data_IF_123258769344
#
_entry.id   IF_123258769344
#
_cell.length_a   1.000
_cell.length_b   1.000
_cell.length_c   1.000
_cell.angle_alpha   90.00
_cell.angle_beta   90.00
_cell.angle_gamma   90.00
#
_symmetry.space_group_name_H-M   'P 1'
#
loop_
_entity.id
_entity.type
_entity.pdbx_description
1 polymer ?
#
# COMPACT_ATOMS: atom_id res chain seq x y z
N UNK A 1 -37.26 -2.98 -8.00
CA UNK A 1 -38.14 -4.06 -9.03
C UNK A 1 -38.83 -4.61 -8.43
N UNK A 2 -39.88 -3.72 -7.61
CA UNK A 2 -40.99 -5.13 -7.27
C UNK A 2 -42.27 -5.09 -7.95
N UNK A 3 -42.53 -5.78 -9.05
CA UNK A 3 -44.35 -5.54 -9.79
C UNK A 3 -43.52 -6.24 -10.73
N UNK A 4 -44.12 -7.71 -10.53
CA UNK A 4 -44.45 -8.39 -11.47
C UNK A 4 -45.18 -10.05 -11.21
N UNK A 5 -45.40 -10.09 -10.29
CA UNK A 5 -46.22 -11.21 -9.65
C UNK A 5 -47.38 -10.71 -9.40
N UNK A 6 -48.24 -10.88 -10.29
CA UNK A 6 -50.06 -10.79 -9.11
C UNK A 6 -50.09 -11.61 -8.35
N UNK A 7 -51.49 -10.79 -7.68
CA UNK A 7 -51.66 -11.79 -6.51
C UNK A 7 -52.11 -13.11 -6.47
N UNK A 8 -52.06 -14.34 -5.78
CA UNK A 8 -51.96 -15.45 -5.96
C UNK A 8 -53.43 -16.20 -6.43
N UNK A 9 -54.28 -15.06 -5.80
CA UNK A 9 -55.62 -15.14 -6.55
C UNK A 9 -55.77 -15.61 -8.70
N UNK A 10 -55.28 -14.72 -8.93
CA UNK A 10 -54.83 -14.13 -10.09
C UNK A 10 -54.23 -15.17 -11.03
N UNK A 11 -53.08 -16.02 -10.30
CA UNK A 11 -52.81 -17.15 -10.53
C UNK A 11 -53.55 -18.31 -11.03
N UNK A 12 -54.46 -18.39 -9.65
CA UNK A 12 -54.81 -19.55 -10.08
C UNK A 12 -56.03 -19.35 -10.41
N UNK A 13 -56.81 -18.48 -11.15
CA UNK A 13 -57.95 -18.36 -11.97
C UNK A 13 -57.50 -18.46 -13.41
N UNK A 14 -56.12 -18.10 -13.75
CA UNK A 14 -55.51 -18.03 -15.32
C UNK A 14 -55.15 -20.29 -15.06
N UNK A 15 -54.41 -20.83 -14.30
CA UNK A 15 -54.50 -21.90 -14.33
C UNK A 15 -55.38 -22.86 -14.33
N UNK A 16 -56.80 -22.34 -13.77
CA UNK A 16 -58.05 -22.94 -13.58
C UNK A 16 -58.64 -22.86 -14.93
N UNK A 17 -58.37 -21.90 -15.97
CA UNK A 17 -58.70 -21.69 -16.70
C UNK A 17 -58.23 -22.31 -17.90
N UNK A 18 -56.76 -22.55 -18.11
CA UNK A 18 -56.00 -23.13 -19.34
C UNK A 18 -55.72 -24.49 -18.65
N UNK A 19 -55.98 -25.17 -17.80
CA UNK A 19 -56.26 -26.97 -17.73
C UNK A 19 -57.65 -27.26 -17.45
N UNK A 20 -58.67 -26.73 -17.14
CA UNK A 20 -59.91 -27.19 -17.51
C UNK A 20 -60.33 -28.35 -16.57
N UNK A 21 -59.79 -28.32 -15.24
CA UNK A 21 -59.87 -29.83 -14.21
C UNK A 21 -60.08 -29.12 -12.87
N UNK A 22 -60.94 -29.33 -12.06
CA UNK A 22 -60.63 -28.93 -10.63
C UNK A 22 -59.51 -29.32 -10.35
N UNK A 23 -58.36 -28.74 -9.98
CA UNK A 23 -56.67 -28.74 -9.12
C UNK A 23 -57.45 -29.87 -7.81
N UNK A 24 -57.11 -30.53 -7.39
CA UNK A 24 -57.27 -31.46 -5.62
C UNK A 24 -56.71 -30.43 -5.47
N UNK A 25 -57.67 -30.27 -3.64
CA UNK A 25 -56.89 -28.97 -2.95
C UNK A 25 -55.41 -29.51 -2.46
N UNK A 26 -54.79 -31.18 -2.52
CA UNK A 26 -54.00 -31.53 -2.32
C UNK A 26 -52.55 -31.08 -3.44
N UNK A 27 -52.84 -30.81 -4.92
CA UNK A 27 -52.13 -30.65 -5.29
C UNK A 27 -51.49 -29.10 -5.38
N UNK A 28 -52.61 -28.36 -4.88
CA UNK A 28 -52.17 -27.06 -4.76
C UNK A 28 -51.34 -26.63 -3.36
N UNK A 29 -51.90 -27.97 -2.22
CA UNK A 29 -50.73 -27.56 -1.14
C UNK A 29 -49.29 -28.05 -1.73
N UNK A 30 -49.26 -29.25 -2.39
CA UNK A 30 -47.88 -29.62 -2.58
C UNK A 30 -47.17 -27.94 -3.76
N UNK A 31 -47.57 -27.82 -4.64
CA UNK A 31 -47.45 -26.85 -5.13
C UNK A 31 -46.56 -25.19 -4.14
N UNK A 32 -47.71 -25.19 -3.10
CA UNK A 32 -47.19 -24.14 -2.35
C UNK A 32 -45.96 -24.50 -1.52
N UNK A 33 -46.06 -25.58 -1.00
CA UNK A 33 -44.90 -26.22 -0.56
C UNK A 33 -43.52 -25.99 -0.49
N UNK A 34 -43.53 -26.61 -2.14
CA UNK A 34 -42.67 -26.10 -3.34
C UNK A 34 -42.35 -25.32 -3.40
N UNK A 35 -42.96 -24.07 -3.57
CA UNK A 35 -42.38 -22.56 -4.02
C UNK A 35 -41.77 -22.04 -2.76
N UNK A 36 -42.67 -22.08 -1.31
CA UNK A 36 -42.03 -21.78 -0.76
C UNK A 36 -40.44 -22.35 -0.20
N UNK A 37 -40.35 -23.74 -0.29
CA UNK A 37 -39.04 -24.49 -0.36
C UNK A 37 -38.41 -23.27 -1.69
N UNK A 38 -38.38 -23.47 -2.64
CA UNK A 38 -37.60 -22.78 -3.79
C UNK A 38 -37.41 -21.35 -3.39
N UNK A 39 -38.20 -20.42 -2.71
CA UNK A 39 -38.07 -19.51 -2.09
C UNK A 39 -36.50 -19.04 -0.95
N UNK A 40 -37.07 -20.22 -0.42
CA UNK A 40 -35.86 -20.00 0.76
C UNK A 40 -35.05 -20.66 0.30
N UNK A 41 -34.34 -21.90 -0.63
CA UNK A 41 -33.15 -21.84 -1.00
C UNK A 41 -32.87 -20.75 -1.70
N UNK A 42 -33.73 -19.74 -2.75
CA UNK A 42 -33.24 -18.50 -3.51
C UNK A 42 -32.50 -17.95 -2.56
N UNK A 43 -33.57 -17.37 -1.19
CA UNK A 43 -32.69 -16.79 -0.55
C UNK A 43 -31.56 -17.03 0.36
N UNK A 44 -31.12 -18.41 0.74
CA UNK A 44 -30.35 -18.61 1.19
C UNK A 44 -28.93 -18.81 0.04
N UNK A 45 -28.94 -18.70 -1.52
CA UNK A 45 -28.39 -18.47 -2.31
C UNK A 45 -27.76 -17.07 -2.78
N UNK A 46 -29.17 -16.18 -2.29
CA UNK A 46 -29.18 -14.82 -2.50
C UNK A 46 -27.80 -14.44 -1.05
N UNK A 47 -28.34 -14.86 0.26
CA UNK A 47 -27.41 -14.68 1.10
C UNK A 47 -25.87 -14.75 1.39
N UNK A 48 -25.44 -16.50 0.42
CA UNK A 48 -24.43 -16.97 0.12
C UNK A 48 -23.71 -15.84 -0.72
N UNK A 49 -24.04 -15.96 -2.29
CA UNK A 49 -23.66 -14.31 -3.54
C UNK A 49 -23.42 -13.57 -2.54
N UNK A 50 -23.93 -13.04 -1.59
CA UNK A 50 -23.91 -11.64 -0.83
C UNK A 50 -22.20 -11.75 -0.69
N UNK A 51 -22.55 -12.76 0.45
CA UNK A 51 -21.08 -13.18 1.42
C UNK A 51 -19.55 -13.14 0.59
N UNK A 52 -20.26 -14.14 -0.59
CA UNK A 52 -19.12 -14.33 -1.13
C UNK A 52 -18.75 -13.43 -2.29
N UNK A 53 -19.44 -11.98 -2.50
CA UNK A 53 -19.04 -11.35 -3.30
C UNK A 53 -18.07 -10.57 -1.85
N UNK A 54 -18.38 -10.14 -0.59
CA UNK A 54 -17.78 -9.41 0.26
C UNK A 54 -16.14 -9.80 0.10
N UNK A 55 -16.40 -11.22 0.80
CA UNK A 55 -15.33 -11.59 0.93
C UNK A 55 -14.40 -11.67 -0.63
N UNK A 56 -14.94 -11.70 -1.64
CA UNK A 56 -13.77 -11.70 -2.77
C UNK A 56 -13.21 -10.00 -3.49
N UNK A 57 -14.02 -8.86 -2.27
CA UNK A 57 -13.66 -7.59 -2.62
C UNK A 57 -12.74 -7.04 -1.41
N UNK A 58 -12.84 -7.94 -0.18
CA UNK A 58 -11.68 -7.74 0.49
C UNK A 58 -10.90 -8.49 0.16
N UNK A 59 -10.74 -10.29 -0.50
CA UNK A 59 -9.31 -10.38 -0.75
C UNK A 59 -8.64 -9.69 -1.79
N UNK A 60 -9.29 -9.08 -3.00
CA UNK A 60 -8.80 -8.05 -3.98
C UNK A 60 -8.30 -7.11 -3.42
N UNK A 61 -8.71 -6.47 -2.37
CA UNK A 61 -8.15 -5.11 -1.74
C UNK A 61 -6.70 -5.71 -0.75
N UNK A 62 -6.78 -6.83 -0.36
CA UNK A 62 -5.32 -7.27 0.17
C UNK A 62 -4.83 -7.77 -0.62
N UNK A 63 -4.99 -7.66 -1.63
CA UNK A 63 -3.94 -8.40 -2.83
C UNK A 63 -3.56 -7.33 -3.56
N UNK A 64 -4.43 -6.41 -3.62
CA UNK A 64 -3.40 -5.05 -4.07
C UNK A 64 -2.67 -4.55 -3.11
N UNK A 65 -2.87 -4.43 -2.10
CA UNK A 65 -2.27 -3.73 -0.52
C UNK A 65 -0.48 -4.92 -0.82
N UNK A 66 -0.95 -6.38 -0.82
CA UNK A 66 0.22 -6.96 -1.17
C UNK A 66 1.22 -6.31 -2.04
N UNK A 67 0.85 -6.29 -3.84
CA UNK A 67 1.29 -5.95 -4.45
C UNK A 67 1.62 -4.62 -4.46
N UNK A 68 1.47 -4.01 -3.89
CA UNK A 68 1.80 -2.43 -3.58
C UNK A 68 3.37 -2.64 -2.75
N UNK A 69 3.24 -3.46 -1.78
CA UNK A 69 4.20 -3.78 -0.83
C UNK A 69 5.40 -4.32 -1.49
N UNK A 70 4.69 -5.67 -2.66
CA UNK A 70 6.00 -6.49 -3.19
C UNK A 70 6.89 -5.30 -4.11
N UNK A 71 6.54 -4.25 -5.10
CA UNK A 71 6.69 -3.44 -5.95
C UNK A 71 7.87 -2.03 -5.10
N UNK A 72 6.85 -1.76 -4.11
CA UNK A 72 8.14 -0.93 -2.91
C UNK A 72 9.14 -1.79 -2.82
N UNK A 73 9.23 -2.84 -1.81
CA UNK A 73 10.33 -4.17 -1.45
C UNK A 73 11.58 -3.75 -2.60
N UNK A 74 10.85 -4.30 -3.63
CA UNK A 74 11.64 -4.26 -4.98
C UNK A 74 12.66 -3.13 -5.14
N UNK A 75 11.84 -2.00 -5.38
CA UNK A 75 12.28 -0.48 -5.51
C UNK A 75 13.61 -0.34 -4.03
N UNK A 76 13.25 -0.90 -3.04
CA UNK A 76 14.33 -0.65 -1.98
C UNK A 76 15.34 -0.84 -1.97
N UNK A 77 14.96 -2.72 -2.29
CA UNK A 77 16.70 -3.18 -2.55
C UNK A 77 17.68 -2.58 -3.90
N UNK A 78 17.19 -2.57 -4.87
CA UNK A 78 17.85 -2.38 -6.00
C UNK A 78 17.73 -0.21 -5.67
N UNK A 79 17.52 0.34 -4.97
CA UNK A 79 18.02 1.70 -4.60
C UNK A 79 19.31 1.35 -3.80
N UNK A 80 18.77 0.52 -2.53
CA UNK A 80 19.42 0.43 -2.07
C UNK A 80 21.09 0.22 -2.21
N UNK A 81 21.49 -0.87 -3.19
CA UNK A 81 22.37 -1.57 -3.83
C UNK A 81 23.00 -0.17 -4.51
N UNK A 82 22.16 0.59 -5.00
CA UNK A 82 22.99 1.89 -5.91
C UNK A 82 23.73 3.09 -4.74
N UNK A 83 23.38 2.71 -3.60
CA UNK A 83 23.94 3.97 -2.90
C UNK A 83 25.35 4.04 -2.51
N UNK A 84 25.91 2.48 -2.16
CA UNK A 84 27.38 2.62 -1.80
C UNK A 84 27.94 3.60 -4.02
N UNK A 85 27.43 3.62 -4.41
CA UNK A 85 27.57 4.23 -5.93
C UNK A 85 28.08 5.47 -5.80
N UNK A 86 26.89 5.92 -4.94
CA UNK A 86 26.77 7.73 -4.54
C UNK A 86 27.54 7.86 -3.44
N UNK A 87 28.13 6.97 -2.35
CA UNK A 87 29.09 7.46 -1.94
C UNK A 87 30.26 6.87 -2.43
N UNK A 88 30.45 6.62 -3.58
CA UNK A 88 32.02 6.61 -3.91
C UNK A 88 31.96 7.76 -4.82
N UNK A 89 31.17 8.35 -5.56
CA UNK A 89 31.10 9.72 -6.48
C UNK A 89 31.53 10.53 -5.22
N UNK A 90 30.78 10.63 -4.31
CA UNK A 90 30.91 11.75 -3.10
C UNK A 90 32.19 11.91 -2.74
N UNK A 91 32.87 10.10 -2.07
CA UNK A 91 34.19 10.39 -2.11
C UNK A 91 35.09 10.92 -3.22
N UNK A 92 35.05 10.77 -4.35
CA UNK A 92 35.63 10.95 -5.49
C UNK A 92 35.66 12.79 -5.64
N UNK A 93 34.71 12.92 -6.09
CA UNK A 93 34.54 14.34 -5.61
C UNK A 93 35.48 15.25 -4.77
N UNK A 94 35.94 14.91 -3.76
CA UNK A 94 36.78 15.20 -2.66
C UNK A 94 38.03 15.24 -2.79
N UNK A 95 38.20 14.19 -3.94
CA UNK A 95 39.78 13.76 -3.85
C UNK A 95 40.23 14.22 -5.09
N UNK A 96 39.50 14.31 -6.54
CA UNK A 96 39.95 14.35 -7.97
C UNK A 96 39.60 16.25 -8.22
N UNK A 97 40.77 15.99 -9.70
CA UNK A 97 40.66 17.55 -9.93
C UNK A 97 39.31 17.53 -10.89
N UNK A 98 38.94 16.65 -11.33
CA UNK A 98 37.59 16.66 -12.12
C UNK A 98 36.42 16.77 -11.08
N UNK A 99 36.51 17.12 -10.31
CA UNK A 99 35.72 16.96 -9.24
C UNK A 99 34.31 17.65 -9.29
N UNK A 100 34.39 18.55 -10.38
CA UNK A 100 32.94 19.65 -11.15
C UNK A 100 32.12 18.37 -12.10
N UNK A 101 33.02 17.41 -12.42
CA UNK A 101 32.13 16.53 -13.90
C UNK A 101 31.54 15.82 -12.68
N UNK A 102 32.20 15.05 -11.49
CA UNK A 102 31.88 14.25 -10.82
C UNK A 102 30.45 14.44 -10.54
N UNK A 103 30.20 15.52 -9.95
CA UNK A 103 29.42 16.52 -9.00
C UNK A 103 28.09 16.04 -10.39
N UNK A 104 28.18 16.56 -11.58
CA UNK A 104 27.13 16.70 -12.23
C UNK A 104 26.79 15.44 -12.54
N UNK A 105 27.92 14.39 -12.74
CA UNK A 105 27.33 12.90 -12.96
C UNK A 105 26.76 12.61 -11.85
N UNK A 106 26.86 12.90 -10.73
CA UNK A 106 25.98 12.89 -9.37
C UNK A 106 24.74 12.99 -9.21
N UNK A 107 25.08 14.29 -9.53
CA UNK A 107 23.20 15.34 -9.51
C UNK A 107 22.53 14.76 -10.22
N UNK A 108 23.05 14.42 -11.16
CA UNK A 108 22.19 13.56 -12.89
C UNK A 108 21.29 12.39 -12.35
N UNK A 109 22.55 11.04 -11.22
CA UNK A 109 21.57 10.05 -11.22
C UNK A 109 21.08 10.60 -9.71
N UNK A 110 20.92 11.11 -8.87
CA UNK A 110 19.88 11.56 -7.73
C UNK A 110 18.94 12.08 -8.25
N UNK A 111 18.71 12.89 -9.18
CA UNK A 111 17.41 13.64 -10.03
C UNK A 111 16.61 12.18 -10.93
N UNK A 112 17.47 11.48 -11.26
CA UNK A 112 16.94 10.12 -11.97
C UNK A 112 16.24 9.49 -10.54
N UNK A 113 16.95 9.20 -9.22
CA UNK A 113 16.78 8.63 -8.60
C UNK A 113 15.40 9.02 -7.52
N UNK A 114 15.22 10.11 -8.16
CA UNK A 114 14.23 11.51 -7.49
C UNK A 114 12.54 11.25 -7.79
N UNK A 115 12.92 10.58 -9.08
CA UNK A 115 11.37 10.09 -9.95
C UNK A 115 11.18 9.23 -8.62
N UNK A 116 12.10 8.19 -8.32
CA UNK A 116 11.19 7.18 -7.70
C UNK A 116 11.37 7.32 -6.41
N UNK A 117 11.09 8.57 -5.67
CA UNK A 117 11.02 9.40 -3.87
C UNK A 117 12.28 8.87 -3.53
N UNK A 118 13.31 8.70 -3.78
CA UNK A 118 14.77 8.99 -3.24
C UNK A 118 14.73 10.42 -2.61
N UNK A 119 14.75 10.56 -1.18
CA UNK A 119 15.56 12.02 -1.00
C UNK A 119 16.25 12.00 0.23
N UNK A 120 17.34 12.72 -0.04
CA UNK A 120 18.72 12.99 1.21
C UNK A 120 17.80 13.57 2.19
N UNK A 121 18.12 12.74 3.48
CA UNK A 121 18.26 13.34 4.53
C UNK A 121 18.95 14.54 4.75
N UNK A 122 18.35 15.82 5.21
CA UNK A 122 19.52 16.72 6.04
C UNK A 122 20.21 16.53 7.35
N UNK A 123 21.09 16.62 6.84
CA UNK A 123 21.85 16.15 8.71
C UNK A 123 22.55 17.79 8.61
N UNK A 124 23.75 18.01 8.21
CA UNK A 124 25.10 18.98 8.92
C UNK A 124 24.17 20.23 9.33
N UNK A 125 24.47 20.67 10.06
CA UNK A 125 23.44 21.95 11.18
C UNK A 125 22.61 22.00 11.91
N UNK A 126 21.80 20.34 10.94
CA UNK A 126 20.56 20.10 11.99
C UNK A 126 20.49 20.02 12.95
N UNK A 127 19.24 19.42 14.10
CA UNK A 127 19.30 18.53 15.34
C UNK A 127 19.47 17.52 15.20
N UNK A 128 20.49 16.81 15.59
CA UNK A 128 20.65 15.56 16.13
C UNK A 128 18.94 14.55 16.30
N UNK A 129 18.42 13.61 15.49
CA UNK A 129 17.22 13.00 15.26
C UNK A 129 18.01 11.32 15.19
N UNK A 130 17.79 10.46 16.37
CA UNK A 130 18.26 9.53 16.52
C UNK A 130 17.26 7.92 15.51
N UNK A 131 16.14 8.55 14.74
CA UNK A 131 15.35 8.05 13.67
C UNK A 131 15.76 8.14 12.13
N UNK A 132 16.29 9.20 12.01
CA UNK A 132 17.24 9.92 10.90
C UNK A 132 18.67 9.82 10.81
N UNK A 133 19.92 9.96 11.92
CA UNK A 133 21.05 9.67 12.18
C UNK A 133 21.09 9.09 13.00
N UNK A 134 22.41 8.57 12.75
CA UNK A 134 23.77 7.65 13.41
C UNK A 134 25.16 8.22 13.76
N UNK A 135 24.77 8.87 15.39
CA UNK A 135 25.87 9.55 15.84
C UNK A 135 27.22 8.53 15.53
N UNK A 136 28.66 8.71 15.01
CA UNK A 136 29.63 8.10 14.53
C UNK A 136 30.72 8.88 15.67
N UNK A 137 30.00 10.08 16.18
CA UNK A 137 31.71 10.90 16.90
C UNK A 137 31.20 11.88 17.40
N UNK A 138 31.53 12.21 18.91
CA UNK A 138 31.06 13.35 19.40
C UNK A 138 32.22 14.32 19.47
N UNK A 139 31.48 15.62 19.56
CA UNK A 139 32.70 16.93 19.17
C UNK A 139 32.68 17.97 20.18
N UNK A 140 33.75 18.74 20.86
CA UNK A 140 33.50 19.59 21.50
C UNK A 140 32.94 20.47 20.64
N UNK A 141 31.80 21.32 20.96
CA UNK A 141 31.03 22.39 19.96
C UNK A 141 30.30 23.68 21.33
N UNK A 142 29.64 24.52 20.29
CA UNK A 142 29.17 26.00 21.23
C UNK A 142 27.81 25.20 20.98
N UNK A 143 26.95 24.33 20.37
CA UNK A 143 25.97 24.15 20.23
C UNK A 143 25.80 22.59 20.68
N UNK A 144 24.68 21.73 22.00
CA UNK A 144 24.29 20.66 22.39
C UNK A 144 23.32 20.09 21.44
N UNK A 145 23.91 18.99 21.03
CA UNK A 145 22.85 18.42 19.74
C UNK A 145 22.67 18.74 18.59
N UNK A 146 23.79 19.38 17.78
CA UNK A 146 23.65 20.22 17.00
C UNK A 146 24.76 19.02 16.15
N UNK A 147 24.44 18.74 14.98
CA UNK A 147 25.27 18.25 13.82
C UNK A 147 26.44 19.05 13.32
N UNK A 148 27.56 18.25 13.02
CA UNK A 148 28.69 19.32 13.06
C UNK A 148 29.37 18.89 11.62
N UNK A 149 29.19 17.52 11.30
CA UNK A 149 29.43 17.24 10.12
C UNK A 149 29.02 15.53 9.41
N UNK A 150 29.23 15.89 8.40
CA UNK A 150 28.48 13.99 8.04
C UNK A 150 29.70 13.29 6.99
N UNK A 151 29.64 12.28 7.68
CA UNK A 151 30.79 11.66 7.13
C UNK A 151 30.03 11.00 5.83
N UNK A 152 28.75 10.39 6.62
CA UNK A 152 28.01 9.32 5.21
C UNK A 152 26.48 9.68 5.29
N UNK A 153 26.04 10.09 3.84
CA UNK A 153 24.42 10.63 3.59
C UNK A 153 24.02 9.77 3.57
N UNK A 154 22.20 10.61 4.63
CA UNK A 154 21.15 9.23 4.74
C UNK A 154 20.03 9.59 3.46
N UNK A 155 19.86 8.59 3.63
CA UNK A 155 18.76 8.17 2.65
C UNK A 155 17.07 7.76 2.62
N UNK A 156 15.82 8.69 2.38
CA UNK A 156 14.79 7.93 2.39
C UNK A 156 13.97 7.75 1.26
N UNK A 157 13.29 6.79 0.84
CA UNK A 157 12.67 6.40 -0.21
C UNK A 157 11.22 6.50 0.18
N UNK A 158 10.41 7.53 -0.32
CA UNK A 158 9.22 7.93 0.15
C UNK A 158 9.11 8.32 1.68
N UNK A 159 8.58 7.68 2.64
CA UNK A 159 8.15 7.79 4.21
C UNK A 159 8.97 6.87 4.88
N UNK A 160 10.01 6.30 4.24
CA UNK A 160 10.34 5.03 4.74
C UNK A 160 12.37 5.17 4.45
N UNK A 161 12.70 5.23 5.96
CA UNK A 161 14.81 5.86 5.95
C UNK A 161 14.98 4.36 5.50
N UNK A 162 15.49 4.83 4.26
CA UNK A 162 16.60 3.45 3.48
C UNK A 162 17.76 3.26 4.46
N UNK A 163 18.64 4.43 5.04
CA UNK A 163 20.01 4.48 5.25
C UNK A 163 19.78 5.68 6.38
N UNK A 164 20.12 5.70 7.58
CA UNK A 164 20.42 6.73 8.20
C UNK A 164 21.32 7.72 8.02
N UNK A 165 21.88 9.12 8.43
CA UNK A 165 23.30 9.69 7.79
C UNK A 165 24.07 9.69 8.94
N UNK A 166 25.29 9.02 8.96
CA UNK A 166 26.14 8.90 10.08
C UNK A 166 26.99 10.42 9.88
N UNK A 167 26.50 10.64 11.06
CA UNK A 167 27.32 12.32 11.43
C UNK A 167 28.06 12.39 12.88
N UNK A 168 28.69 12.85 12.88
CA UNK A 168 29.49 13.96 14.02
C UNK A 168 28.80 14.44 14.74
N UNK A 169 28.54 14.51 16.18
CA UNK A 169 27.22 15.27 16.95
C UNK A 169 28.43 16.27 17.92
N UNK A 170 27.99 17.59 17.86
CA UNK A 170 28.12 18.57 18.46
C UNK A 170 28.20 18.35 20.39
N UNK A 171 28.68 18.33 21.04
CA UNK A 171 28.37 18.22 22.50
C UNK A 171 28.80 19.64 23.20
N UNK A 172 28.49 20.14 24.34
CA UNK A 172 29.00 21.36 24.84
C UNK A 172 29.95 21.06 25.64
N UNK A 173 30.84 21.25 25.92
CA UNK A 173 31.96 21.19 26.58
C UNK A 173 31.46 21.49 28.17
N UNK A 174 31.79 21.21 29.27
CA UNK A 174 31.95 22.11 30.41
C UNK A 174 32.66 23.55 30.58
#
# INVERSE_FOLDING_TARGET
MRQRYGSPLKYEIELSRRYGGEMRKTDTYQFKETIDSLNAKIKDYENLFLRQRAEMEDYSRAKEKEISRIVMNASHDVIRNILPVIDALDSAIGSSKDGENLRALRNSLLKVLEKYGLREIPAKGEKFDPFLHEAVAVVNAKEDGIIQEEYQKGYKLNDEVLRTSKVVVGKKGE
#
